data_IF_975475050744
#
_entry.id   IF_975475050744
#
_cell.length_a   1.000
_cell.length_b   1.000
_cell.length_c   1.000
_cell.angle_alpha   90.00
_cell.angle_beta   90.00
_cell.angle_gamma   90.00
#
_symmetry.space_group_name_H-M   'P 1'
#
loop_
_entity.id
_entity.type
_entity.pdbx_description
1 polymer ?
#
# COMPACT_ATOMS: atom_id res chain seq x y z
N UNK A 1 18.76 -4.40 -23.33
CA UNK A 1 18.83 -3.19 -22.10
C UNK A 1 17.36 -3.12 -21.87
N UNK A 2 16.23 -4.17 -21.46
CA UNK A 2 15.35 -4.36 -21.15
C UNK A 2 15.17 -4.74 -19.64
N UNK A 3 16.28 -5.89 -19.51
CA UNK A 3 16.47 -6.37 -18.18
C UNK A 3 16.55 -5.26 -17.27
N UNK A 4 17.67 -4.33 -17.24
CA UNK A 4 18.36 -3.48 -16.37
C UNK A 4 16.41 -2.84 -15.98
N UNK A 5 15.48 -2.51 -16.58
CA UNK A 5 14.78 -1.72 -16.21
C UNK A 5 13.88 -2.18 -15.70
N UNK A 6 13.74 -3.66 -15.54
CA UNK A 6 12.54 -4.08 -14.68
C UNK A 6 13.44 -4.06 -13.57
N UNK A 7 14.62 -4.73 -13.20
CA UNK A 7 15.25 -4.26 -12.07
C UNK A 7 15.03 -3.31 -11.33
N UNK A 8 15.70 -1.95 -11.90
CA UNK A 8 15.14 -0.91 -11.77
C UNK A 8 13.44 -0.62 -11.24
N UNK A 9 12.90 -0.99 -11.96
CA UNK A 9 11.24 -0.70 -11.41
C UNK A 9 11.42 -1.63 -9.99
N UNK A 10 11.70 -3.08 -10.24
CA UNK A 10 11.54 -3.23 -8.35
C UNK A 10 12.37 -3.09 -7.47
N UNK A 11 13.78 -2.66 -8.11
CA UNK A 11 14.21 -1.54 -6.85
C UNK A 11 13.69 -0.31 -6.40
N UNK A 12 13.08 0.61 -7.25
CA UNK A 12 12.17 1.55 -7.13
C UNK A 12 10.57 0.73 -5.87
N UNK A 13 9.76 -0.54 -6.22
CA UNK A 13 8.75 -0.54 -6.14
C UNK A 13 8.67 -0.96 -4.64
N UNK A 14 10.15 -1.91 -4.19
CA UNK A 14 10.18 -2.27 -3.06
C UNK A 14 11.46 -1.46 -2.35
N UNK A 15 12.50 -0.76 -2.57
CA UNK A 15 13.25 -0.10 -1.96
C UNK A 15 12.56 1.14 -1.59
N UNK A 16 11.64 1.76 -2.24
CA UNK A 16 10.87 2.78 -1.64
C UNK A 16 9.83 2.19 -0.36
N UNK A 17 9.70 1.92 -0.08
CA UNK A 17 8.61 0.95 0.31
C UNK A 17 9.33 0.87 1.93
N UNK A 18 10.53 0.42 1.97
CA UNK A 18 11.26 -0.23 3.63
C UNK A 18 12.23 1.40 3.83
N UNK A 19 12.54 2.44 3.29
CA UNK A 19 13.01 3.44 3.81
C UNK A 19 12.07 4.49 3.89
N UNK A 20 12.18 5.23 5.17
CA UNK A 20 11.19 6.42 5.27
C UNK A 20 10.27 6.86 4.75
N UNK A 21 9.65 7.10 3.26
CA UNK A 21 8.94 7.45 2.70
C UNK A 21 7.51 7.09 2.19
N UNK A 22 7.40 6.24 3.05
CA UNK A 22 6.04 5.50 2.68
C UNK A 22 5.10 6.34 3.25
N UNK A 23 4.60 7.37 2.50
CA UNK A 23 3.43 8.49 2.77
C UNK A 23 2.28 8.04 3.51
N UNK A 24 1.85 6.60 3.74
CA UNK A 24 0.99 5.90 4.42
C UNK A 24 1.49 5.38 5.79
N UNK A 25 -0.15 5.35 6.42
CA UNK A 25 0.17 4.37 7.56
C UNK A 25 -1.30 3.95 7.95
N UNK A 26 -0.57 2.54 8.45
CA UNK A 26 0.30 1.86 8.70
C UNK A 26 1.75 1.31 7.30
N UNK A 27 2.78 1.32 7.61
CA UNK A 27 3.21 1.51 6.04
C UNK A 27 3.06 0.13 5.15
N UNK A 28 3.31 -0.22 3.61
CA UNK A 28 2.79 -0.90 2.89
C UNK A 28 3.20 -2.18 3.15
N UNK A 29 4.61 -2.25 3.94
CA UNK A 29 4.80 -3.27 4.39
C UNK A 29 4.06 -4.33 5.28
N UNK A 30 3.48 -3.19 6.34
CA UNK A 30 2.70 -4.21 7.35
C UNK A 30 1.29 -3.62 6.85
N UNK A 31 0.88 -3.21 6.07
CA UNK A 31 -0.22 -3.28 5.54
C UNK A 31 -0.58 -4.27 4.56
N UNK A 32 0.58 -4.90 4.09
CA UNK A 32 0.64 -6.11 2.81
C UNK A 32 0.70 -7.34 3.88
N UNK A 33 1.48 -7.04 5.51
CA UNK A 33 1.56 -8.54 6.12
C UNK A 33 0.43 -8.42 6.95
N UNK A 34 -0.10 -7.81 7.09
CA UNK A 34 -1.82 -7.63 7.76
C UNK A 34 -2.92 -8.16 6.96
N UNK A 35 -2.75 -7.78 5.96
CA UNK A 35 -4.06 -7.89 4.83
C UNK A 35 -3.66 -9.78 4.32
N UNK A 36 -2.32 -9.84 3.80
CA UNK A 36 -2.23 -11.44 3.96
C UNK A 36 -2.74 -12.38 5.26
N UNK A 37 -2.27 -11.75 6.32
CA UNK A 37 -3.14 -12.20 7.73
C UNK A 37 -4.42 -12.41 8.18
N UNK A 38 -5.18 -11.62 7.77
CA UNK A 38 -6.73 -11.00 7.74
C UNK A 38 -7.80 -11.64 6.75
N UNK A 39 -7.07 -11.43 5.15
CA UNK A 39 -7.75 -11.50 4.29
C UNK A 39 -6.98 -13.05 3.33
N UNK A 40 -6.22 -13.40 3.39
CA UNK A 40 -5.74 -14.87 3.42
C UNK A 40 -4.45 -14.30 1.91
N UNK A 41 -3.86 -14.82 1.55
CA UNK A 41 -2.98 -14.71 0.46
C UNK A 41 -3.26 -14.33 -0.76
N UNK A 42 -4.15 -14.44 -1.22
CA UNK A 42 -4.69 -13.73 -2.80
C UNK A 42 -5.38 -12.35 -2.30
N UNK A 43 -6.41 -12.22 -1.81
CA UNK A 43 -7.31 -10.97 -1.27
C UNK A 43 -5.84 -10.07 -1.11
N UNK A 44 -4.97 -10.63 0.17
CA UNK A 44 -4.04 -9.92 0.92
C UNK A 44 -3.01 -9.44 -0.31
N UNK A 45 -2.21 -10.40 -1.51
CA UNK A 45 -1.52 -9.62 -2.23
C UNK A 45 -2.26 -8.66 -3.23
N UNK A 46 -3.63 -8.60 -3.41
CA UNK A 46 -4.19 -8.06 -4.55
C UNK A 46 -5.01 -6.36 -3.72
N UNK A 47 -4.88 -6.21 -2.56
CA UNK A 47 -5.10 -5.01 -2.00
C UNK A 47 -3.61 -4.56 -1.87
N UNK A 48 -2.64 -5.58 -1.32
CA UNK A 48 -1.37 -5.03 -1.21
C UNK A 48 -0.60 -4.10 -2.28
N UNK A 49 -0.84 -4.72 -3.47
CA UNK A 49 -0.69 -4.92 -4.70
C UNK A 49 -1.14 -3.36 -5.50
N UNK A 50 -2.35 -3.44 -5.27
CA UNK A 50 -3.47 -2.27 -5.53
C UNK A 50 -2.45 -0.61 -4.27
N UNK A 51 -2.16 -0.82 -3.28
CA UNK A 51 -1.53 -0.20 -2.88
C UNK A 51 -0.16 0.43 -3.01
N UNK A 52 0.68 -0.30 -3.51
CA UNK A 52 2.17 -0.42 -3.90
C UNK A 52 1.56 0.67 -5.08
N UNK A 53 0.95 0.40 -5.95
CA UNK A 53 0.38 1.60 -7.09
C UNK A 53 0.68 3.16 -6.79
N UNK A 54 -0.45 2.66 -5.58
CA UNK A 54 -0.90 4.12 -4.81
C UNK A 54 0.16 4.73 -4.14
N UNK A 55 1.03 3.96 -4.23
CA UNK A 55 2.23 4.86 -3.16
C UNK A 55 3.45 5.07 -4.33
N UNK A 56 2.89 6.39 -4.36
CA UNK A 56 3.80 7.53 -5.53
C UNK A 56 3.21 8.72 -4.51
N UNK A 57 4.73 9.95 -4.91
CA UNK A 57 4.10 11.16 -4.69
C UNK A 57 3.31 11.63 -5.81
N UNK A 58 2.68 11.47 -6.40
CA UNK A 58 1.31 11.91 -6.87
C UNK A 58 0.10 11.82 -6.52
N UNK A 59 0.27 10.36 -5.21
CA UNK A 59 -1.05 10.47 -4.74
C UNK A 59 -1.48 11.24 -3.63
N UNK A 60 -0.89 12.12 -3.08
CA UNK A 60 -0.66 13.24 -2.28
C UNK A 60 -1.51 13.93 -2.17
N UNK A 61 -3.15 13.70 -2.90
CA UNK A 61 -4.20 14.81 -2.26
C UNK A 61 -5.62 13.86 -2.52
N UNK A 62 -5.71 12.43 -2.73
CA UNK A 62 -6.52 11.14 -2.63
C UNK A 62 -7.28 10.79 -1.35
N UNK A 63 -6.18 10.86 -0.54
CA UNK A 63 -6.25 10.13 1.15
C UNK A 63 -6.60 10.95 2.57
N UNK A 64 -7.15 10.90 3.21
CA UNK A 64 -7.46 11.92 4.68
C UNK A 64 -6.08 11.55 5.09
N UNK A 65 -5.50 13.07 5.63
CA UNK A 65 -3.91 12.88 6.40
C UNK A 65 -4.68 12.07 8.16
N UNK A 66 -3.38 11.28 8.50
CA UNK A 66 -3.46 10.21 9.99
C UNK A 66 -3.29 11.89 10.46
N UNK A 67 -4.15 11.74 11.95
CA UNK A 67 -4.21 12.83 13.05
C UNK A 67 -2.18 13.09 13.29
N UNK A 68 -1.78 12.48 12.72
CA UNK A 68 -0.24 12.58 12.63
C UNK A 68 0.28 14.20 12.06
N UNK A 69 -0.60 14.27 10.98
CA UNK A 69 0.16 15.29 9.81
C UNK A 69 0.95 14.87 8.73
N UNK A 70 1.32 13.78 9.20
CA UNK A 70 2.50 13.42 8.77
C UNK A 70 2.29 12.49 7.51
N UNK A 71 1.43 11.46 7.81
CA UNK A 71 1.16 10.33 7.37
C UNK A 71 -0.33 10.42 6.61
N UNK A 72 -0.71 9.64 5.26
CA UNK A 72 -2.12 9.52 4.85
C UNK A 72 -2.45 8.22 5.71
N UNK A 73 -3.72 8.38 6.12
CA UNK A 73 -4.53 6.65 6.40
C UNK A 73 -5.02 6.09 5.79
N UNK A 74 -4.74 5.22 5.67
CA UNK A 74 -5.15 4.06 5.13
C UNK A 74 -5.32 1.90 5.47
N UNK A 75 -6.27 2.35 6.77
CA UNK A 75 -6.04 0.95 7.69
C UNK A 75 -6.81 -0.46 7.07
N UNK A 76 -5.74 -0.98 7.00
CA UNK A 76 -6.74 -2.65 6.04
C UNK A 76 -8.19 -2.90 6.41
N UNK A 77 -8.54 -3.15 7.55
CA UNK A 77 -10.03 -2.87 7.65
C UNK A 77 -11.27 -1.74 7.22
N UNK A 78 -10.58 -1.29 6.68
CA UNK A 78 -11.57 0.71 6.08
C UNK A 78 -11.11 0.48 4.37
N UNK A 79 -10.07 -0.40 3.90
CA UNK A 79 -9.84 0.04 2.71
C UNK A 79 -11.03 0.02 1.91
N UNK A 80 -10.92 0.63 1.10
CA UNK A 80 -12.17 1.25 0.51
C UNK A 80 -12.87 0.44 -0.93
N UNK A 81 -12.00 -0.24 -1.51
CA UNK A 81 -12.37 -1.10 -2.13
C UNK A 81 -12.72 -2.48 -1.96
N UNK A 82 -12.45 -2.85 -0.55
CA UNK A 82 -12.09 -4.37 -0.31
C UNK A 82 -12.68 -4.62 1.19
N UNK A 83 -13.30 -3.90 1.45
CA UNK A 83 -14.09 -4.02 3.38
C UNK A 83 -15.07 -5.24 2.87
N UNK A 84 -15.52 -5.82 3.26
CA UNK A 84 -16.15 -6.89 3.28
C UNK A 84 -17.52 -6.33 4.55
N UNK A 85 -17.50 -4.82 4.73
CA UNK A 85 -18.69 -4.15 5.18
C UNK A 85 -19.73 -4.10 4.18
N UNK A 86 -19.59 -4.61 3.13
CA UNK A 86 -20.82 -4.78 2.07
C UNK A 86 -20.93 -6.24 1.75
N UNK A 87 -21.12 -7.48 2.76
CA UNK A 87 -21.65 -8.55 2.36
C UNK A 87 -23.23 -8.00 3.12
N UNK A 88 -23.76 -8.02 2.32
CA UNK A 88 -25.10 -7.58 2.87
C UNK A 88 -26.17 -8.96 4.04
#
# INVERSE_FOLDING_TARGET
MFFILLIRFYQVVFSSQDGSSCQFRPSCSHFGADALKHHGLVQGVLMTSDRLLRCNPYTEGLYPMAPDGQHREDPTEKHLLWSEKKKP
#
